data_IF_534400725894
#
_entry.id   IF_534400725894
#
_cell.length_a   1.000
_cell.length_b   1.000
_cell.length_c   1.000
_cell.angle_alpha   90.00
_cell.angle_beta   90.00
_cell.angle_gamma   90.00
#
_symmetry.space_group_name_H-M   'P 1'
#
loop_
_entity.id
_entity.type
_entity.pdbx_description
1 polymer ?
#
# COMPACT_ATOMS: atom_id res chain seq x y z
N UNK A 1 -0.09 -22.18 -27.25
CA UNK A 1 -0.14 -21.10 -26.02
C UNK A 1 1.14 -21.28 -25.38
N UNK A 2 1.71 -20.33 -25.44
CA UNK A 2 3.47 -20.10 -24.55
C UNK A 2 3.23 -20.23 -23.26
N UNK A 3 3.61 -20.65 -22.46
CA UNK A 3 3.43 -21.25 -21.16
C UNK A 3 3.90 -20.26 -19.99
N UNK A 4 4.46 -19.18 -20.00
CA UNK A 4 4.27 -17.38 -19.79
C UNK A 4 3.10 -16.92 -19.84
N UNK A 5 2.29 -17.22 -20.43
CA UNK A 5 1.07 -16.97 -21.09
C UNK A 5 0.10 -17.26 -20.33
N UNK A 6 0.13 -18.52 -20.12
CA UNK A 6 -0.92 -19.48 -19.23
C UNK A 6 -0.59 -18.71 -17.56
N UNK A 7 0.62 -19.02 -16.98
CA UNK A 7 0.80 -18.53 -15.92
C UNK A 7 0.51 -16.98 -15.37
N UNK A 8 0.89 -16.08 -16.07
CA UNK A 8 0.15 -15.08 -16.16
C UNK A 8 -1.57 -15.04 -16.31
N UNK A 9 -2.69 -15.44 -16.72
CA UNK A 9 -3.78 -15.82 -16.88
C UNK A 9 -3.88 -16.60 -15.73
N UNK A 10 -3.41 -17.61 -15.10
CA UNK A 10 -3.90 -17.90 -13.73
C UNK A 10 -3.60 -17.40 -12.66
N UNK A 11 -2.46 -15.90 -12.58
CA UNK A 11 -1.98 -15.20 -11.74
C UNK A 11 -3.59 -14.09 -11.40
N UNK A 12 -3.66 -13.62 -12.40
CA UNK A 12 -4.73 -12.36 -12.52
C UNK A 12 -6.04 -13.13 -12.42
N UNK A 13 -6.83 -14.52 -13.03
CA UNK A 13 -7.69 -15.03 -12.10
C UNK A 13 -7.61 -15.37 -10.55
N UNK A 14 -6.33 -15.72 -10.11
CA UNK A 14 -6.05 -15.84 -8.82
C UNK A 14 -6.66 -14.62 -8.12
N UNK A 15 -5.76 -13.29 -8.60
CA UNK A 15 -6.05 -11.85 -8.14
C UNK A 15 -7.46 -11.20 -7.70
N UNK A 16 -8.04 -11.90 -8.86
CA UNK A 16 -9.57 -11.75 -9.76
C UNK A 16 -10.31 -12.78 -8.01
N UNK A 17 -10.28 -13.62 -8.16
CA UNK A 17 -10.88 -14.60 -6.97
C UNK A 17 -10.31 -14.05 -5.54
N UNK A 18 -9.13 -13.84 -5.18
CA UNK A 18 -8.83 -13.02 -4.08
C UNK A 18 -9.24 -11.77 -3.67
N UNK A 19 -9.71 -10.90 -4.98
CA UNK A 19 -10.14 -9.73 -4.74
C UNK A 19 -11.45 -10.16 -4.35
N UNK A 20 -12.35 -10.94 -4.90
CA UNK A 20 -13.95 -11.10 -4.74
C UNK A 20 -14.13 -11.60 -3.30
N UNK A 21 -13.07 -12.65 -2.69
CA UNK A 21 -12.79 -12.94 -1.41
C UNK A 21 -13.04 -11.99 -0.72
N UNK A 22 -11.95 -11.01 -1.04
CA UNK A 22 -12.09 -10.10 0.20
C UNK A 22 -13.15 -9.06 0.38
N UNK A 23 -12.99 -8.64 -0.76
CA UNK A 23 -14.82 -8.01 -1.17
C UNK A 23 -15.30 -8.61 -0.12
N UNK A 24 -15.94 -9.59 -0.57
CA UNK A 24 -17.10 -10.45 0.21
C UNK A 24 -17.06 -10.43 1.51
N UNK A 25 -15.60 -10.66 2.61
CA UNK A 25 -15.39 -10.40 3.90
C UNK A 25 -15.24 -9.11 4.53
N UNK A 26 -14.99 -8.24 3.55
CA UNK A 26 -15.09 -6.81 4.10
C UNK A 26 -16.44 -6.47 3.80
N UNK A 27 -17.24 -6.71 2.92
CA UNK A 27 -18.60 -6.58 2.78
C UNK A 27 -19.44 -6.83 3.92
N UNK A 28 -19.21 -7.98 4.05
CA UNK A 28 -20.06 -8.29 5.70
C UNK A 28 -19.45 -7.46 7.11
N UNK A 29 -18.07 -7.43 6.89
CA UNK A 29 -17.86 -6.49 8.45
C UNK A 29 -18.34 -4.93 8.46
N UNK A 30 -18.44 -4.66 6.53
CA UNK A 30 -18.89 -3.32 6.48
C UNK A 30 -20.41 -2.77 6.61
N UNK A 31 -21.34 -3.37 6.07
CA UNK A 31 -22.56 -3.73 6.12
C UNK A 31 -23.02 -3.69 7.56
N UNK A 32 -22.59 -4.53 8.95
CA UNK A 32 -22.77 -3.97 9.56
C UNK A 32 -22.81 -2.40 10.39
N UNK A 33 -21.18 -1.47 9.92
CA UNK A 33 -21.43 -0.40 10.47
C UNK A 33 -22.23 0.42 9.06
N UNK A 34 -22.31 0.18 8.51
CA UNK A 34 -23.21 1.19 7.31
C UNK A 34 -24.50 1.23 7.35
N UNK A 35 -25.45 0.09 7.92
CA UNK A 35 -26.64 -0.20 8.47
C UNK A 35 -26.75 0.68 9.53
N UNK A 36 -26.00 0.66 10.14
CA UNK A 36 -26.30 1.61 11.89
C UNK A 36 -26.03 3.12 11.37
N UNK A 37 -25.74 3.62 10.26
CA UNK A 37 -25.59 5.22 9.39
C UNK A 37 -26.69 5.68 8.63
N UNK A 38 -27.10 4.80 8.16
CA UNK A 38 -28.17 4.97 7.08
C UNK A 38 -27.77 5.80 5.72
N UNK A 39 -26.59 5.77 5.38
CA UNK A 39 -26.00 6.48 4.32
C UNK A 39 -25.43 5.53 3.91
N UNK A 40 -25.86 5.18 2.67
CA UNK A 40 -25.57 4.52 1.30
C UNK A 40 -24.60 4.56 0.09
N UNK A 41 -23.75 5.91 1.05
CA UNK A 41 -22.65 6.71 0.28
C UNK A 41 -21.56 6.66 0.76
N UNK A 42 -20.86 5.30 1.51
CA UNK A 42 -20.06 5.20 2.55
C UNK A 42 -19.01 4.57 1.49
N UNK A 43 -17.43 5.26 1.51
CA UNK A 43 -16.37 4.59 0.95
C UNK A 43 -15.90 3.64 1.97
N UNK A 44 -15.38 2.41 1.06
CA UNK A 44 -15.21 1.48 2.27
C UNK A 44 -13.63 1.50 1.54
N UNK A 45 -12.59 1.51 2.88
CA UNK A 45 -11.29 0.84 2.54
C UNK A 45 -11.00 -0.19 3.11
N UNK A 46 -10.63 -1.47 2.44
CA UNK A 46 -10.26 -2.69 2.96
C UNK A 46 -8.70 -2.79 2.78
N UNK A 47 -7.69 -3.11 3.57
CA UNK A 47 -6.21 -3.47 3.22
C UNK A 47 -6.04 -4.69 4.20
N UNK A 48 -5.29 -5.50 3.09
CA UNK A 48 -4.99 -6.75 3.06
C UNK A 48 -3.02 -6.61 3.38
N UNK A 49 -2.43 -6.99 3.83
CA UNK A 49 -1.14 -7.64 4.17
C UNK A 49 -0.76 -8.85 4.59
N UNK A 50 0.08 -9.30 3.35
CA UNK A 50 0.32 -10.50 3.65
C UNK A 50 1.91 -10.73 3.46
N UNK A 51 2.72 -11.37 4.68
CA UNK A 51 4.09 -11.70 4.54
C UNK A 51 4.16 -12.93 4.75
N UNK A 52 4.96 -13.40 3.82
CA UNK A 52 5.29 -14.37 3.81
C UNK A 52 7.09 -14.65 3.81
N UNK A 53 7.58 -15.80 4.27
CA UNK A 53 8.88 -16.01 4.79
C UNK A 53 9.47 -17.31 4.35
N UNK A 54 10.32 -17.53 3.45
CA UNK A 54 11.35 -18.00 3.04
C UNK A 54 12.42 -18.59 3.30
N UNK A 55 13.28 -20.20 3.47
CA UNK A 55 13.78 -20.74 3.60
C UNK A 55 15.33 -19.91 2.75
N UNK A 56 16.59 -20.58 3.10
CA UNK A 56 17.41 -20.37 1.73
C UNK A 56 17.32 -21.11 0.39
N UNK A 57 16.74 -22.28 0.98
CA UNK A 57 16.34 -22.98 -0.11
C UNK A 57 14.76 -22.80 -0.99
N UNK A 58 14.13 -21.58 -0.61
CA UNK A 58 13.06 -21.34 -1.26
C UNK A 58 11.97 -22.04 -0.51
N UNK A 59 11.71 -22.98 0.26
CA UNK A 59 10.42 -23.44 0.91
C UNK A 59 9.96 -22.41 1.97
N UNK A 60 8.97 -22.34 2.38
CA UNK A 60 7.94 -21.59 2.96
C UNK A 60 8.06 -21.73 4.31
N UNK A 61 8.56 -20.75 5.41
CA UNK A 61 8.83 -21.53 6.77
C UNK A 61 7.90 -20.58 7.20
N UNK A 62 6.82 -19.69 6.68
CA UNK A 62 5.89 -19.10 7.93
C UNK A 62 4.96 -18.12 7.00
N UNK A 63 4.02 -17.97 7.28
CA UNK A 63 3.32 -16.95 6.05
C UNK A 63 2.33 -16.08 7.45
N UNK A 64 2.25 -14.41 7.83
CA UNK A 64 1.50 -13.85 8.24
C UNK A 64 0.18 -13.42 7.82
N UNK A 65 -0.55 -12.78 8.39
CA UNK A 65 -1.97 -12.11 7.34
C UNK A 65 -2.42 -11.41 8.22
N UNK A 66 -2.54 -9.80 7.54
CA UNK A 66 -3.28 -8.69 8.63
C UNK A 66 -4.48 -8.48 7.89
N UNK A 67 -5.47 -7.85 8.12
CA UNK A 67 -6.40 -7.60 7.71
C UNK A 67 -7.15 -5.52 8.45
N UNK A 68 -7.82 -5.66 7.53
CA UNK A 68 -8.55 -3.94 8.38
C UNK A 68 -7.32 -3.34 9.22
N UNK A 69 -6.45 -2.90 8.32
CA UNK A 69 -5.71 -1.87 8.23
C UNK A 69 -5.57 -0.59 8.75
N UNK A 70 -5.36 0.34 9.74
CA UNK A 70 -5.43 2.04 9.19
C UNK A 70 -5.02 2.62 8.13
N UNK A 71 -5.39 2.80 7.19
CA UNK A 71 -4.96 3.76 6.15
C UNK A 71 -4.37 5.41 6.93
N UNK A 72 -3.19 5.68 6.88
CA UNK A 72 -2.50 6.78 6.89
C UNK A 72 -3.54 8.14 6.44
N UNK A 73 -3.44 9.14 6.61
CA UNK A 73 -4.03 10.15 6.72
C UNK A 73 -3.49 10.89 4.77
N UNK A 74 -2.43 10.42 5.06
CA UNK A 74 -1.52 10.54 3.76
C UNK A 74 -2.20 9.61 2.28
N UNK A 75 -2.63 8.15 2.85
CA UNK A 75 -3.31 7.54 1.99
C UNK A 75 -4.97 7.93 1.61
N UNK A 76 -5.48 8.67 2.51
CA UNK A 76 -6.69 9.16 2.56
C UNK A 76 -6.25 10.42 1.28
N UNK A 77 -5.62 11.46 1.27
CA UNK A 77 -5.42 12.32 0.57
C UNK A 77 -4.81 12.26 -1.12
N UNK A 78 -3.79 11.04 -0.29
CA UNK A 78 -3.19 10.11 -1.91
C UNK A 78 -4.54 10.00 -2.50
N UNK A 79 -5.54 9.29 -2.06
CA UNK A 79 -6.72 8.71 -3.08
C UNK A 79 -7.87 9.64 -3.51
N UNK A 80 -8.06 10.86 -2.44
CA UNK A 80 -9.01 12.05 -2.91
C UNK A 80 -7.97 12.99 -3.55
N UNK A 81 -6.97 13.18 -4.24
CA UNK A 81 -6.10 13.96 -5.17
C UNK A 81 -6.15 13.05 -6.59
N UNK A 82 -5.98 12.11 -6.28
CA UNK A 82 -5.89 11.12 -7.31
C UNK A 82 -7.20 11.07 -8.21
N UNK A 83 -8.43 10.82 -7.40
CA UNK A 83 -9.33 10.88 -7.96
C UNK A 83 -10.45 11.77 -8.38
N UNK A 84 -10.55 12.98 -7.56
CA UNK A 84 -10.88 14.16 -7.48
C UNK A 84 -9.88 15.52 -8.21
N UNK A 85 -10.29 15.09 -9.50
CA UNK A 85 -9.95 17.14 -10.23
C UNK A 85 -10.04 17.96 -9.34
N UNK A 86 -8.95 18.66 -9.89
CA UNK A 86 -8.65 20.25 -8.46
C UNK A 86 -9.99 21.02 -8.27
N UNK A 87 -10.51 21.09 -9.46
CA UNK A 87 -11.53 22.35 -10.10
C UNK A 87 -12.06 22.46 -8.71
N UNK A 88 -12.68 21.28 -7.92
CA UNK A 88 -13.90 21.08 -7.41
C UNK A 88 -14.20 20.92 -5.61
N UNK A 89 -13.43 20.27 -4.95
CA UNK A 89 -13.33 20.10 -3.57
C UNK A 89 -12.48 21.15 -2.70
N UNK A 90 -13.14 22.31 -2.10
CA UNK A 90 -12.96 22.91 -1.21
C UNK A 90 -12.30 21.81 0.15
N UNK A 91 -12.52 20.76 0.79
CA UNK A 91 -12.03 20.01 1.16
C UNK A 91 -10.27 19.31 1.08
N UNK A 92 -9.98 19.06 0.52
CA UNK A 92 -9.15 18.80 -0.52
C UNK A 92 -7.62 20.14 -0.77
N UNK A 93 -8.47 21.03 -0.35
CA UNK A 93 -7.75 22.23 -0.28
C UNK A 93 -6.84 22.76 1.10
N UNK A 94 -7.64 22.08 1.89
CA UNK A 94 -6.95 22.05 4.09
C UNK A 94 -6.09 20.89 4.36
N UNK A 95 -5.63 19.90 3.21
CA UNK A 95 -5.05 18.78 3.35
C UNK A 95 -3.34 18.79 3.29
N UNK A 96 -2.98 19.18 4.32
CA UNK A 96 -1.46 19.23 3.96
C UNK A 96 -1.19 17.90 4.58
N UNK A 97 -0.02 17.49 3.55
CA UNK A 97 0.71 16.05 3.52
C UNK A 97 1.97 16.10 4.43
N UNK A 98 2.63 15.53 4.91
CA UNK A 98 3.22 14.56 5.74
C UNK A 98 4.39 13.98 5.10
N UNK A 99 5.56 14.56 4.83
CA UNK A 99 6.41 13.68 4.33
C UNK A 99 7.31 12.64 5.63
N UNK A 100 7.85 11.73 4.68
CA UNK A 100 8.44 11.30 5.85
C UNK A 100 9.72 11.62 6.47
N UNK A 101 10.36 12.95 6.24
CA UNK A 101 11.23 13.69 6.89
C UNK A 101 10.83 14.87 7.74
N UNK A 102 9.41 14.27 7.94
CA UNK A 102 8.84 15.58 8.87
C UNK A 102 8.18 16.42 7.94
N UNK A 103 9.02 17.28 7.00
CA UNK A 103 8.03 18.48 6.19
C UNK A 103 6.81 18.52 6.11
N UNK A 104 6.20 19.34 5.89
CA UNK A 104 4.48 19.60 6.30
C UNK A 104 4.18 20.50 4.52
N UNK A 105 3.56 20.44 4.12
CA UNK A 105 2.48 21.32 2.88
C UNK A 105 1.48 20.66 2.49
N UNK A 106 0.82 21.48 1.26
CA UNK A 106 0.41 21.40 0.37
C UNK A 106 0.83 21.33 -0.85
N UNK A 107 0.32 19.91 -1.34
CA UNK A 107 0.30 19.76 -2.83
C UNK A 107 0.35 21.36 -4.05
N UNK A 108 1.25 21.01 -4.90
CA UNK A 108 0.83 22.77 -5.57
C UNK A 108 0.08 22.94 -6.47
N UNK A 109 -1.11 23.70 -6.61
CA UNK A 109 -1.85 24.08 -7.36
C UNK A 109 -1.93 23.85 -8.63
N UNK A 110 -2.74 22.94 -9.51
CA UNK A 110 -2.82 22.76 -11.14
C UNK A 110 -1.72 21.52 -11.56
N UNK A 111 -1.03 20.80 -10.74
CA UNK A 111 0.20 19.54 -11.50
C UNK A 111 -0.99 18.74 -10.85
N UNK A 112 -0.85 17.55 -11.49
CA UNK A 112 -1.07 16.36 -11.43
C UNK A 112 -0.24 15.46 -10.12
N UNK A 113 -1.47 15.09 -9.49
CA UNK A 113 -0.62 14.48 -8.13
C UNK A 113 -0.45 13.10 -7.69
N UNK A 114 0.02 12.57 -8.55
CA UNK A 114 0.36 10.74 -8.56
C UNK A 114 1.47 10.64 -7.99
N UNK A 115 1.78 9.11 -7.82
CA UNK A 115 3.29 8.33 -7.64
C UNK A 115 4.08 9.18 -9.13
N UNK A 116 5.28 8.82 -8.93
CA UNK A 116 6.33 9.52 -9.58
C UNK A 116 6.42 8.44 -10.78
N UNK A 117 6.16 8.85 -11.81
CA UNK A 117 6.16 7.65 -12.79
C UNK A 117 7.90 8.06 -13.40
N UNK A 118 8.75 6.93 -13.29
CA UNK A 118 9.94 7.12 -14.17
C UNK A 118 9.71 5.96 -15.25
N UNK A 119 10.58 6.43 -16.21
CA UNK A 119 10.93 5.26 -17.42
C UNK A 119 12.13 4.69 -17.45
N UNK A 120 12.36 3.38 -17.48
CA UNK A 120 13.44 2.74 -16.99
C UNK A 120 13.38 1.69 -17.87
N UNK A 121 14.31 1.87 -19.21
CA UNK A 121 14.35 0.30 -20.54
C UNK A 121 13.02 1.13 -21.15
N UNK A 122 12.46 2.37 -21.75
CA UNK A 122 11.01 2.24 -22.33
C UNK A 122 10.11 1.91 -21.23
N UNK A 123 9.89 1.61 -20.17
CA UNK A 123 9.07 1.32 -18.97
C UNK A 123 8.55 1.70 -17.93
N UNK A 124 7.30 2.56 -17.94
CA UNK A 124 7.34 3.31 -17.03
C UNK A 124 6.68 2.37 -15.39
N UNK A 125 7.50 2.96 -14.20
CA UNK A 125 7.26 2.53 -12.97
C UNK A 125 6.38 3.32 -12.36
N UNK A 126 5.76 2.90 -11.55
CA UNK A 126 4.90 3.93 -10.07
C UNK A 126 6.29 3.81 -8.65
N UNK A 127 6.53 4.47 -8.65
CA UNK A 127 7.89 4.78 -7.49
C UNK A 127 7.20 4.53 -6.53
N UNK A 128 7.29 3.06 -5.69
CA UNK A 128 6.77 3.18 -4.68
C UNK A 128 7.65 1.82 -3.96
N UNK A 129 7.71 1.96 -2.21
CA UNK A 129 8.54 1.20 -2.18
C UNK A 129 7.40 0.68 -1.02
N UNK A 130 7.81 -0.71 0.00
CA UNK A 130 7.55 -1.05 1.22
C UNK A 130 9.22 -0.83 2.10
N UNK A 131 8.50 -0.55 3.26
CA UNK A 131 9.76 -0.18 4.53
C UNK A 131 9.33 -1.22 5.35
N UNK A 132 10.91 -1.53 5.77
CA UNK A 132 11.05 -2.46 6.77
C UNK A 132 11.54 -1.71 8.01
N UNK A 133 11.06 -2.25 9.17
CA UNK A 133 11.60 -1.54 10.47
C UNK A 133 10.76 -2.30 11.32
N UNK A 134 11.21 -2.32 12.84
CA UNK A 134 11.14 -2.93 13.98
C UNK A 134 10.90 -1.80 14.99
N UNK A 135 9.85 -0.65 14.79
CA UNK A 135 8.91 -0.14 15.84
C UNK A 135 8.02 -1.02 16.21
N UNK A 136 7.05 -1.02 17.52
CA UNK A 136 6.43 -1.97 18.23
C UNK A 136 5.23 -0.95 18.68
N UNK A 137 5.21 0.66 18.54
CA UNK A 137 3.68 1.27 18.80
C UNK A 137 2.84 1.15 17.93
N UNK A 138 1.83 1.03 18.30
CA UNK A 138 0.33 1.05 17.77
C UNK A 138 0.14 1.99 16.41
N UNK A 139 -0.12 1.76 15.27
CA UNK A 139 0.24 2.50 14.27
C UNK A 139 -0.99 3.72 14.32
N UNK A 140 -0.91 5.18 14.28
CA UNK A 140 -1.79 6.19 13.89
C UNK A 140 -2.27 6.51 12.83
N UNK A 141 -3.16 7.52 12.84
CA UNK A 141 -3.77 7.71 11.51
C UNK A 141 -2.55 8.92 11.29
N UNK A 142 -1.73 9.63 11.67
CA UNK A 142 -1.06 11.06 11.58
C UNK A 142 0.27 10.33 11.76
N UNK A 143 0.33 9.00 11.55
CA UNK A 143 1.69 8.51 11.02
C UNK A 143 2.23 9.31 10.26
N UNK A 144 3.37 9.18 9.89
CA UNK A 144 3.94 9.99 8.70
C UNK A 144 5.46 9.29 8.30
N UNK A 145 6.41 8.22 8.82
CA UNK A 145 7.09 7.34 8.84
C UNK A 145 7.23 6.50 9.99
N UNK A 146 8.11 5.35 9.66
CA UNK A 146 8.35 4.25 10.24
C UNK A 146 8.77 4.25 11.53
N UNK A 147 8.22 4.18 12.65
CA UNK A 147 8.90 4.69 14.25
C UNK A 147 10.34 4.24 13.91
N UNK A 148 11.03 2.87 13.79
CA UNK A 148 12.34 2.74 13.40
C UNK A 148 13.02 1.57 12.44
N UNK A 149 13.10 2.41 11.26
CA UNK A 149 13.21 2.23 10.14
C UNK A 149 14.52 1.59 9.83
N UNK A 150 14.65 0.31 8.99
CA UNK A 150 15.77 -0.96 8.82
C UNK A 150 16.36 -0.37 7.40
N UNK A 151 15.07 -1.00 6.61
CA UNK A 151 15.12 -0.77 5.01
C UNK A 151 14.24 -1.05 4.14
N UNK A 152 14.75 -0.14 3.08
CA UNK A 152 13.66 -0.18 1.52
C UNK A 152 13.55 -1.36 0.93
N UNK A 153 12.71 -1.65 0.36
CA UNK A 153 12.29 -3.33 -0.61
C UNK A 153 11.77 -2.30 -1.74
N UNK A 154 12.30 -2.44 -3.02
CA UNK A 154 11.33 -2.17 -4.16
C UNK A 154 10.14 -3.03 -4.12
N UNK A 155 9.05 -2.32 -4.65
CA UNK A 155 8.17 -3.05 -5.00
C UNK A 155 8.44 -3.18 -6.76
N UNK A 156 8.28 -4.14 -6.78
CA UNK A 156 8.89 -5.16 -8.06
C UNK A 156 7.60 -5.75 -8.92
N UNK A 157 6.43 -6.04 -8.20
CA UNK A 157 5.14 -6.28 -8.91
C UNK A 157 4.11 -5.54 -8.17
N UNK A 158 3.23 -4.99 -9.05
CA UNK A 158 1.94 -3.90 -9.09
C UNK A 158 1.11 -4.35 -10.07
N UNK A 159 -0.54 -4.57 -9.57
CA UNK A 159 -1.53 -4.87 -10.28
C UNK A 159 -2.21 -4.10 -9.83
N UNK A 160 -3.32 -3.20 -10.81
CA UNK A 160 -4.28 -2.55 -10.36
C UNK A 160 -5.31 -2.48 -11.23
N UNK A 161 -6.40 -2.45 -11.04
CA UNK A 161 -7.61 -2.96 -11.69
C UNK A 161 -9.04 -2.39 -11.32
N UNK A 162 -9.90 -1.62 -11.44
CA UNK A 162 -11.05 -1.18 -11.33
C UNK A 162 -12.26 -1.45 -12.41
N UNK A 163 -13.75 -1.07 -11.51
CA UNK A 163 -14.82 -0.94 -12.21
C UNK A 163 -15.74 0.28 -11.44
N UNK A 164 -17.22 0.39 -11.88
CA UNK A 164 -17.45 1.17 -11.79
C UNK A 164 -17.89 1.45 -9.90
N UNK A 165 -17.68 0.42 -9.59
CA UNK A 165 -17.98 0.70 -7.77
C UNK A 165 -16.49 0.52 -7.21
N UNK A 166 -15.37 -0.40 -7.76
CA UNK A 166 -14.28 -0.78 -7.40
C UNK A 166 -13.00 -0.89 -7.51
N UNK A 167 -12.07 -0.21 -7.00
CA UNK A 167 -10.92 -0.56 -7.30
C UNK A 167 -10.56 -1.29 -6.35
N UNK A 168 -8.79 -2.13 -7.09
CA UNK A 168 -8.28 -3.19 -6.56
C UNK A 168 -6.85 -2.48 -6.85
N UNK A 169 -5.95 -2.13 -6.27
CA UNK A 169 -4.08 -2.66 -6.16
C UNK A 169 -3.47 -3.78 -5.16
N UNK A 170 -2.43 -4.57 -5.80
CA UNK A 170 -1.67 -5.20 -5.41
C UNK A 170 -0.56 -4.67 -5.49
N UNK A 171 0.45 -4.88 -4.63
CA UNK A 171 1.86 -4.42 -4.44
C UNK A 171 2.65 -5.50 -3.65
N UNK A 172 3.61 -5.87 -4.39
CA UNK A 172 4.47 -6.73 -4.30
C UNK A 172 5.73 -6.48 -4.01
N UNK A 173 6.88 -6.46 -2.87
CA UNK A 173 8.47 -6.84 -2.86
C UNK A 173 9.16 -7.99 -2.05
N UNK A 174 10.21 -7.82 -1.88
CA UNK A 174 11.19 -9.10 -1.61
C UNK A 174 12.11 -8.57 -1.21
N UNK A 175 12.52 -8.84 0.17
CA UNK A 175 13.60 -8.80 0.28
C UNK A 175 14.48 -9.71 1.01
N UNK A 176 15.86 -10.01 0.66
CA UNK A 176 16.40 -11.30 1.24
C UNK A 176 18.27 -10.49 1.55
N UNK A 177 17.97 -11.28 3.56
CA UNK A 177 18.45 -10.82 4.15
C UNK A 177 19.96 -11.05 3.94
N UNK A 178 20.69 -9.99 4.01
CA UNK A 178 22.52 -10.13 4.36
C UNK A 178 22.95 -10.54 5.44
N UNK A 179 22.44 -10.05 6.37
CA UNK A 179 22.40 -10.58 7.90
C UNK A 179 21.11 -10.83 9.17
N UNK A 180 21.28 -11.33 10.01
CA UNK A 180 20.30 -11.71 10.63
C UNK A 180 19.56 -9.83 10.81
N UNK A 181 18.10 -9.94 10.56
CA UNK A 181 17.52 -8.82 10.64
C UNK A 181 15.61 -9.40 11.76
N UNK A 182 15.76 -8.28 12.63
CA UNK A 182 14.48 -8.52 13.42
C UNK A 182 13.66 -7.60 12.82
N UNK A 183 12.10 -7.78 12.39
CA UNK A 183 11.41 -7.26 11.41
C UNK A 183 10.43 -6.82 12.75
N UNK A 184 9.49 -5.58 13.03
CA UNK A 184 7.97 -6.02 13.65
C UNK A 184 7.28 -4.81 13.50
N UNK A 185 7.83 -4.07 11.83
CA UNK A 185 7.04 -2.88 11.34
C UNK A 185 7.68 -2.85 9.81
N UNK A 186 6.16 -3.05 8.91
CA UNK A 186 6.14 -3.06 7.41
C UNK A 186 5.46 -1.99 7.11
N UNK A 187 5.50 -0.86 6.37
CA UNK A 187 5.52 0.28 5.80
C UNK A 187 5.19 0.34 4.38
N UNK A 188 3.80 0.82 3.86
CA UNK A 188 3.97 1.24 2.08
C UNK A 188 4.27 2.96 1.83
N UNK A 189 5.29 3.21 1.56
CA UNK A 189 5.61 4.41 0.74
C UNK A 189 5.51 4.57 -0.75
N UNK A 190 4.98 5.92 -1.40
CA UNK A 190 5.04 6.23 -2.66
C UNK A 190 6.23 7.62 -2.61
N UNK A 191 6.67 7.25 -3.95
CA UNK A 191 7.39 8.74 -3.89
C UNK A 191 6.53 9.62 -4.65
N UNK A 192 5.71 10.73 -4.09
CA UNK A 192 5.03 11.65 -5.34
C UNK A 192 5.77 13.16 -5.66
N UNK A 193 5.32 13.18 -6.60
CA UNK A 193 5.48 14.37 -7.41
C UNK A 193 5.39 15.37 -6.39
N UNK A 194 5.65 16.67 -6.62
CA UNK A 194 4.90 17.82 -5.49
C UNK A 194 4.37 17.75 -4.23
N UNK A 195 5.03 16.82 -3.20
CA UNK A 195 4.10 15.95 -1.93
C UNK A 195 4.50 17.66 -1.54
N UNK A 196 4.91 18.56 -1.66
CA UNK A 196 5.24 20.27 -1.10
C UNK A 196 5.98 20.69 -1.51
N UNK A 197 5.43 22.00 -2.19
CA UNK A 197 6.17 22.69 -2.69
C UNK A 197 7.06 23.00 -4.02
N UNK A 198 7.97 21.78 -4.25
CA UNK A 198 8.30 21.84 -5.54
C UNK A 198 9.19 19.82 -5.79
N UNK A 199 9.78 19.90 -4.53
CA UNK A 199 10.77 18.96 -4.24
C UNK A 199 9.87 16.94 -4.07
N UNK A 200 10.04 16.00 -5.27
CA UNK A 200 9.93 15.02 -4.67
C UNK A 200 9.95 14.17 -3.00
N UNK A 201 9.33 13.47 -2.83
CA UNK A 201 9.52 13.01 -1.34
C UNK A 201 8.54 11.62 -0.92
N UNK A 202 8.97 11.02 -0.37
CA UNK A 202 8.75 9.75 -0.12
C UNK A 202 7.21 10.15 1.20
N UNK A 203 6.40 9.49 0.95
CA UNK A 203 5.37 9.16 1.94
C UNK A 203 4.62 8.54 2.46
N UNK A 204 4.67 8.02 3.70
CA UNK A 204 3.84 6.69 4.19
C UNK A 204 2.43 6.33 3.46
N UNK A 205 1.88 6.13 3.26
CA UNK A 205 0.85 5.59 3.14
C UNK A 205 -0.04 4.17 3.95
N UNK A 206 0.81 3.38 4.60
CA UNK A 206 0.34 2.44 5.69
C UNK A 206 1.60 2.16 6.11
N UNK A 207 1.60 1.91 7.43
CA UNK A 207 2.06 1.05 8.68
C UNK A 207 1.41 0.53 9.55
N UNK A 208 2.45 -0.71 9.91
CA UNK A 208 1.77 -2.15 10.20
C UNK A 208 2.87 -2.52 11.41
N UNK A 209 2.04 -2.68 12.60
CA UNK A 209 2.94 -3.14 13.44
C UNK A 209 2.69 -5.19 13.32
N UNK A 210 3.49 -5.84 12.94
CA UNK A 210 3.48 -7.18 12.70
C UNK A 210 3.98 -8.24 14.02
N UNK A 211 3.77 -9.11 14.05
CA UNK A 211 4.55 -10.15 15.22
C UNK A 211 6.52 -10.43 14.67
N UNK A 212 7.21 -10.33 15.27
CA UNK A 212 8.54 -10.21 15.35
C UNK A 212 8.85 -11.19 14.47
N UNK A 213 9.63 -10.70 13.26
CA UNK A 213 10.11 -11.79 11.99
C UNK A 213 11.51 -11.64 11.93
N UNK A 214 11.96 -12.79 12.12
CA UNK A 214 13.64 -12.75 12.26
C UNK A 214 13.48 -13.46 11.07
N UNK A 215 14.45 -12.43 10.37
CA UNK A 215 15.44 -13.42 9.32
C UNK A 215 16.90 -14.00 9.12
N UNK A 216 17.11 -14.78 8.93
CA UNK A 216 18.55 -15.53 9.02
C UNK A 216 19.52 -14.84 7.47
N UNK A 217 20.41 -14.75 7.67
CA UNK A 217 21.17 -14.33 6.18
C UNK A 217 20.59 -15.87 5.08
N UNK A 218 20.61 -15.08 4.18
CA UNK A 218 19.72 -15.67 2.94
C UNK A 218 18.22 -15.86 3.01
N UNK A 219 17.66 -15.93 4.27
CA UNK A 219 15.87 -16.15 4.38
C UNK A 219 15.47 -14.89 3.36
N UNK A 220 14.56 -15.03 2.74
CA UNK A 220 13.78 -14.26 2.04
C UNK A 220 12.33 -13.75 2.57
N UNK A 221 12.16 -12.51 2.85
CA UNK A 221 10.56 -12.07 3.00
C UNK A 221 10.08 -11.61 2.10
N UNK A 222 8.90 -11.78 1.53
CA UNK A 222 8.10 -11.45 0.15
C UNK A 222 6.88 -10.77 1.36
N UNK A 223 6.53 -9.93 0.67
CA UNK A 223 5.46 -8.51 1.52
C UNK A 223 4.54 -8.38 0.44
N UNK A 224 3.23 -8.58 0.87
CA UNK A 224 2.19 -7.96 -0.46
C UNK A 224 1.07 -7.58 0.56
N UNK A 225 0.92 -5.86 -0.14
CA UNK A 225 -0.24 -5.02 -0.25
C UNK A 225 -1.46 -5.51 -0.78
N UNK A 226 -2.48 -5.84 -0.78
CA UNK A 226 -3.61 -5.60 -1.27
C UNK A 226 -4.75 -4.91 -0.65
N UNK A 227 -4.89 -3.81 -1.96
CA UNK A 227 -5.39 -2.57 -0.82
C UNK A 227 -7.15 -2.73 -1.98
N UNK A 228 -8.10 -2.35 -1.18
CA UNK A 228 -9.32 -2.19 -2.17
C UNK A 228 -10.38 -1.44 -1.59
N UNK A 229 -11.00 -0.29 -2.89
CA UNK A 229 -11.80 0.38 -2.63
C UNK A 229 -12.91 0.88 -3.18
N UNK A 230 -14.09 0.55 -1.95
CA UNK A 230 -15.31 0.85 -2.57
C UNK A 230 -15.92 2.10 -2.65
N UNK A 231 -16.74 2.56 -3.57
CA UNK A 231 -17.04 4.36 -3.95
C UNK A 231 -17.94 4.20 -4.67
N UNK A 232 -19.35 3.76 -4.10
CA UNK A 232 -20.21 4.18 -5.23
C UNK A 232 -21.40 4.11 -3.44
#
# INVERSE_FOLDING_TARGET
MNSRKIVTIALAILCFIAGIILGAVINTGVNNVAEENGNSNSVVIGTFLEVRVYDRDGHLINTFVKTNDLPLKNFLLFIMHSMWFYDTSIQIVNGTWTTEDGSSGMPCDGNPHGAYYTTVAGIEYISVRIELGNGTTPPTINDYKLENKLVDVPVTYYCFDANATHMWLILRGVYTATEEINITEVGLAVYSNYAIGTARKWILLFRDVVPTITLQPDQTLEIRYYIYVRYA
#
